data_IF_538986458492
#
_entry.id   IF_538986458492
#
_cell.length_a   1.000
_cell.length_b   1.000
_cell.length_c   1.000
_cell.angle_alpha   90.00
_cell.angle_beta   90.00
_cell.angle_gamma   90.00
#
_symmetry.space_group_name_H-M   'P 1'
#
loop_
_entity.id
_entity.type
_entity.pdbx_description
1 polymer ?
#
# COMPACT_ATOMS: atom_id res chain seq x y z
N UNK A 1 -25.81 -35.03 11.07
CA UNK A 1 -24.39 -34.77 11.84
C UNK A 1 -24.17 -33.84 12.69
N UNK A 2 -23.27 -33.90 13.36
CA UNK A 2 -23.10 -33.33 14.72
C UNK A 2 -22.97 -31.63 15.25
N UNK A 3 -23.92 -31.00 15.40
CA UNK A 3 -23.82 -29.76 15.29
C UNK A 3 -22.25 -29.06 15.69
N UNK A 4 -21.53 -29.78 16.25
CA UNK A 4 -20.21 -30.04 17.00
C UNK A 4 -19.72 -29.60 15.38
N UNK A 5 -19.53 -30.26 14.61
CA UNK A 5 -18.66 -30.77 13.90
C UNK A 5 -19.01 -29.63 12.30
N UNK A 6 -20.62 -28.66 12.22
CA UNK A 6 -20.76 -28.01 11.43
C UNK A 6 -20.17 -26.87 12.19
N UNK A 7 -19.79 -26.60 13.24
CA UNK A 7 -19.51 -25.23 14.05
C UNK A 7 -17.90 -25.18 14.26
N UNK A 8 -17.33 -26.49 14.26
CA UNK A 8 -15.66 -26.56 13.92
C UNK A 8 -15.42 -26.46 12.57
N UNK A 9 -16.18 -26.82 11.39
CA UNK A 9 -15.78 -26.71 10.26
C UNK A 9 -15.61 -24.96 9.91
N UNK A 10 -16.78 -24.29 10.37
CA UNK A 10 -17.46 -22.92 10.15
C UNK A 10 -16.01 -22.15 10.94
N UNK A 11 -15.59 -22.31 11.80
CA UNK A 11 -14.55 -21.87 12.45
C UNK A 11 -13.08 -22.02 11.82
N UNK A 12 -12.90 -23.13 11.34
CA UNK A 12 -11.70 -23.35 10.48
C UNK A 12 -11.64 -22.39 9.17
N UNK A 13 -12.65 -22.75 8.66
CA UNK A 13 -13.21 -22.02 7.37
C UNK A 13 -12.94 -20.25 7.68
N UNK A 14 -13.21 -19.84 8.88
CA UNK A 14 -12.94 -18.58 9.37
C UNK A 14 -12.18 -18.04 9.67
N UNK A 15 -11.21 -18.53 10.40
CA UNK A 15 -9.74 -18.89 10.70
C UNK A 15 -8.69 -18.77 9.62
N UNK A 16 -9.24 -19.69 8.72
CA UNK A 16 -8.23 -19.92 7.70
C UNK A 16 -8.21 -18.42 5.82
N UNK A 17 -9.84 -17.75 6.46
CA UNK A 17 -10.35 -16.81 5.47
C UNK A 17 -9.16 -15.92 5.81
N UNK A 18 -9.43 -15.26 7.21
CA UNK A 18 -8.86 -14.12 7.97
C UNK A 18 -7.26 -14.41 8.05
N UNK A 19 -6.63 -15.64 8.42
CA UNK A 19 -5.47 -15.45 7.57
C UNK A 19 -4.53 -15.09 6.19
N UNK A 20 -5.59 -15.59 5.38
CA UNK A 20 -5.34 -15.63 4.38
C UNK A 20 -5.66 -14.19 3.37
N UNK A 21 -6.61 -13.32 4.21
CA UNK A 21 -6.95 -11.83 4.12
C UNK A 21 -5.88 -10.70 4.47
N UNK A 22 -5.20 -11.59 5.81
CA UNK A 22 -3.92 -10.80 6.35
C UNK A 22 -2.86 -10.55 5.76
N UNK A 23 -2.55 -11.96 4.92
CA UNK A 23 -1.32 -11.77 4.72
C UNK A 23 -1.29 -11.48 3.05
N UNK A 24 -1.89 -12.29 2.26
CA UNK A 24 -1.86 -12.57 0.85
C UNK A 24 -2.95 -11.05 0.05
N UNK A 25 -3.84 -10.28 1.12
CA UNK A 25 -4.28 -9.06 0.71
C UNK A 25 -3.77 -7.97 0.27
N UNK A 26 -2.77 -7.95 1.67
CA UNK A 26 -1.88 -6.51 1.56
C UNK A 26 -1.08 -6.24 0.95
N UNK A 27 -0.18 -7.47 0.30
CA UNK A 27 1.02 -7.77 -0.40
C UNK A 27 0.09 -7.79 -2.25
N UNK A 28 -1.24 -8.04 -2.39
CA UNK A 28 -1.91 -7.91 -3.67
C UNK A 28 -2.30 -6.59 -3.92
N UNK A 29 -2.84 -5.99 -2.75
CA UNK A 29 -2.96 -4.47 -3.19
C UNK A 29 -1.83 -3.63 -3.37
N UNK A 30 -0.84 -3.46 -2.49
CA UNK A 30 0.68 -2.84 -3.30
C UNK A 30 0.94 -3.45 -4.39
N UNK A 31 1.14 -4.80 -5.12
CA UNK A 31 0.96 -4.88 -6.58
C UNK A 31 0.48 -4.15 -7.42
N UNK A 32 -1.14 -4.17 -7.30
CA UNK A 32 -2.05 -3.40 -7.87
C UNK A 32 -1.29 -1.96 -7.62
N UNK A 33 -1.12 -1.03 -6.94
CA UNK A 33 -0.80 0.10 -6.42
C UNK A 33 0.58 0.64 -7.60
N UNK A 34 1.12 -0.53 -7.42
CA UNK A 34 2.56 -0.42 -8.14
C UNK A 34 2.44 -0.67 -9.71
N UNK A 35 1.16 -1.45 -9.89
CA UNK A 35 1.31 -1.47 -11.46
C UNK A 35 1.21 -0.20 -12.34
N UNK A 36 0.24 0.72 -11.65
CA UNK A 36 -0.03 2.25 -12.34
C UNK A 36 1.57 2.81 -11.93
N UNK A 37 1.32 3.63 -13.48
CA UNK A 37 2.59 4.67 -13.59
C UNK A 37 2.68 5.40 -12.63
N UNK A 38 3.63 6.15 -12.35
CA UNK A 38 3.95 6.93 -11.18
C UNK A 38 3.18 8.59 -11.95
N UNK A 39 2.63 9.49 -11.31
CA UNK A 39 1.97 10.43 -12.08
C UNK A 39 2.79 11.36 -12.19
N UNK A 40 3.21 12.24 -13.44
CA UNK A 40 3.97 12.89 -14.37
C UNK A 40 3.53 14.08 -13.20
N UNK A 41 2.58 14.60 -13.07
CA UNK A 41 1.95 15.81 -12.33
C UNK A 41 3.43 15.60 -10.35
N UNK A 42 3.08 14.33 -9.87
CA UNK A 42 3.80 14.13 -8.43
C UNK A 42 5.47 14.51 -9.29
N UNK A 43 5.74 13.91 -10.39
CA UNK A 43 7.05 13.94 -10.62
C UNK A 43 7.95 15.61 -10.73
N UNK A 44 6.56 16.18 -11.50
CA UNK A 44 6.84 18.14 -11.41
C UNK A 44 6.86 18.26 -9.76
N UNK A 45 6.35 17.97 -8.55
CA UNK A 45 6.57 18.24 -7.91
C UNK A 45 7.86 17.74 -6.82
N UNK A 46 7.54 16.85 -7.48
CA UNK A 46 9.69 16.16 -6.35
C UNK A 46 10.28 17.31 -7.27
N UNK A 47 10.60 17.40 -8.31
CA UNK A 47 11.78 17.85 -9.09
C UNK A 47 11.35 19.79 -8.69
N UNK A 48 10.71 20.44 -8.32
CA UNK A 48 10.08 21.76 -7.90
C UNK A 48 10.76 21.59 -6.73
N UNK A 49 10.36 20.73 -5.85
CA UNK A 49 10.27 21.31 -4.15
C UNK A 49 11.18 20.55 -3.59
N UNK A 50 11.85 18.87 -3.72
CA UNK A 50 12.92 18.22 -3.19
C UNK A 50 14.21 18.65 -4.28
N UNK A 51 14.89 19.02 -3.53
CA UNK A 51 16.49 19.28 -4.14
C UNK A 51 17.09 17.66 -3.93
N UNK A 52 16.97 16.89 -3.36
CA UNK A 52 18.12 15.97 -2.81
C UNK A 52 17.63 14.81 -4.55
N UNK A 53 16.10 15.07 -5.08
CA UNK A 53 15.06 14.17 -5.87
C UNK A 53 16.10 14.01 -7.16
N UNK A 54 16.56 15.26 -7.72
CA UNK A 54 17.16 15.77 -9.14
C UNK A 54 18.92 15.20 -8.81
N UNK A 55 18.90 14.87 -7.69
CA UNK A 55 20.41 13.95 -7.49
C UNK A 55 20.66 12.72 -7.52
N UNK A 56 19.37 12.29 -7.17
CA UNK A 56 19.14 10.91 -7.35
C UNK A 56 19.57 10.33 -8.63
N UNK A 57 20.68 9.00 -8.33
CA UNK A 57 20.92 8.32 -9.75
C UNK A 57 19.05 7.50 -9.96
N UNK A 58 19.39 7.46 -10.90
CA UNK A 58 18.11 6.49 -11.97
C UNK A 58 16.98 5.65 -11.04
N UNK A 59 18.25 4.58 -10.74
CA UNK A 59 17.51 3.74 -9.96
C UNK A 59 16.77 4.02 -8.22
N UNK A 60 17.16 4.92 -7.77
CA UNK A 60 17.26 5.20 -6.91
C UNK A 60 15.79 6.80 -6.74
N UNK A 61 16.01 7.05 -7.71
CA UNK A 61 14.28 7.79 -8.83
C UNK A 61 13.48 6.67 -8.08
N UNK A 62 13.54 5.78 -9.16
CA UNK A 62 12.68 4.51 -9.43
C UNK A 62 11.95 3.99 -8.09
N UNK A 63 13.15 3.44 -7.01
CA UNK A 63 12.66 3.31 -5.85
C UNK A 63 12.21 3.90 -4.74
N UNK A 64 12.59 5.49 -4.91
CA UNK A 64 11.57 6.18 -4.35
C UNK A 64 10.24 6.60 -4.98
N UNK A 65 9.89 6.71 -6.41
CA UNK A 65 8.65 6.88 -6.90
C UNK A 65 8.06 5.77 -6.60
N UNK A 66 7.93 4.51 -6.20
CA UNK A 66 7.42 3.23 -5.62
C UNK A 66 7.07 3.40 -4.56
N UNK A 67 7.93 3.68 -3.73
CA UNK A 67 7.90 4.08 -1.98
C UNK A 67 6.71 5.02 -1.66
N UNK A 68 6.87 6.42 -2.01
CA UNK A 68 6.27 7.41 -2.28
C UNK A 68 4.68 6.55 -2.68
N UNK A 69 4.41 6.28 -3.90
CA UNK A 69 2.90 5.67 -4.14
C UNK A 69 2.60 4.78 -3.13
N UNK A 70 3.66 4.13 -2.68
CA UNK A 70 2.62 3.05 -1.62
C UNK A 70 2.45 4.00 -0.75
N UNK A 71 3.47 4.55 -0.18
CA UNK A 71 3.12 5.63 1.19
C UNK A 71 1.43 6.14 1.35
N UNK A 72 1.65 7.00 -0.23
CA UNK A 72 0.20 7.56 -0.45
C UNK A 72 -1.19 6.89 -0.02
N UNK A 73 -0.75 5.77 -0.84
CA UNK A 73 -1.61 4.87 -0.86
C UNK A 73 -2.53 4.08 0.24
N UNK A 74 -1.01 3.97 1.92
CA UNK A 74 -1.47 3.12 2.41
C UNK A 74 -1.96 3.92 3.78
N UNK A 75 -1.69 5.40 3.85
CA UNK A 75 -1.30 6.00 4.63
C UNK A 75 -2.29 7.40 4.36
N UNK A 76 -3.31 7.37 5.50
CA UNK A 76 -4.14 8.84 5.66
C UNK A 76 -2.70 9.74 6.13
N UNK A 77 -2.69 10.89 5.24
CA UNK A 77 -2.78 12.45 5.87
C UNK A 77 -3.70 13.34 6.32
N UNK A 78 -3.10 13.65 7.79
CA UNK A 78 -4.41 14.94 8.16
C UNK A 78 -3.88 16.10 8.77
N UNK A 79 -4.36 17.21 8.13
CA UNK A 79 -3.38 18.41 9.08
C UNK A 79 -4.15 18.66 10.53
N UNK A 80 -2.74 18.85 10.96
CA UNK A 80 -3.02 19.43 12.73
C UNK A 80 -2.53 21.10 12.49
N UNK A 81 -3.85 21.07 13.65
CA UNK A 81 -3.41 22.76 14.18
C UNK A 81 -3.97 24.13 13.29
N UNK A 82 -5.55 23.39 12.34
CA UNK A 82 -6.14 24.01 11.24
C UNK A 82 -5.40 24.23 9.99
N UNK A 83 -4.06 23.13 9.85
CA UNK A 83 -4.22 22.73 8.26
C UNK A 83 -4.53 21.46 7.57
N UNK A 84 -5.44 21.45 6.54
CA UNK A 84 -6.16 20.28 5.85
C UNK A 84 -5.19 19.69 5.01
#
# INVERSE_FOLDING_TARGET
>A
MSAALVFAVFAVTLIAATVFYLFFYRAWRRERELRAPFPTSWREHLDANVPLYRRLPEALKQTLEQRVQLFLSEKEFYGCDGFE
#
